data_IF_258284939234
#
_entry.id   IF_258284939234
#
_cell.length_a   1.000
_cell.length_b   1.000
_cell.length_c   1.000
_cell.angle_alpha   90.00
_cell.angle_beta   90.00
_cell.angle_gamma   90.00
#
_symmetry.space_group_name_H-M   'P 1'
#
loop_
_entity.id
_entity.type
_entity.pdbx_description
1 polymer ?
#
# COMPACT_ATOMS: atom_id res chain seq x y z
N UNK A 1 -36.33 -44.88 -23.56
CA UNK A 1 -35.95 -44.06 -22.96
C UNK A 1 -36.84 -42.69 -23.14
N UNK A 2 -37.52 -42.00 -22.44
CA UNK A 2 -38.54 -41.02 -22.28
C UNK A 2 -37.58 -39.54 -22.73
N UNK A 3 -38.24 -39.03 -23.83
CA UNK A 3 -37.73 -37.86 -24.26
C UNK A 3 -37.68 -36.60 -23.18
N UNK A 4 -38.60 -36.69 -22.11
CA UNK A 4 -38.40 -35.64 -21.21
C UNK A 4 -37.81 -36.13 -19.88
N UNK A 5 -37.62 -37.42 -19.65
CA UNK A 5 -36.10 -38.09 -18.91
C UNK A 5 -34.86 -37.30 -19.47
N UNK A 6 -34.46 -37.32 -20.89
CA UNK A 6 -33.29 -36.92 -21.53
C UNK A 6 -32.81 -35.51 -21.47
N UNK A 7 -33.80 -34.53 -20.95
CA UNK A 7 -34.21 -33.01 -20.96
C UNK A 7 -33.80 -33.15 -19.58
N UNK A 8 -34.72 -33.58 -19.00
CA UNK A 8 -34.61 -33.29 -17.35
C UNK A 8 -32.89 -33.54 -17.05
N UNK A 9 -32.14 -34.64 -17.42
CA UNK A 9 -30.99 -34.80 -16.86
C UNK A 9 -29.67 -33.58 -17.74
N UNK A 10 -30.06 -33.34 -18.99
CA UNK A 10 -29.67 -32.42 -19.31
C UNK A 10 -29.32 -31.16 -18.97
N UNK A 11 -31.04 -30.44 -17.98
CA UNK A 11 -30.84 -29.25 -17.28
C UNK A 11 -30.57 -29.58 -16.02
N UNK A 12 -30.36 -30.59 -15.27
CA UNK A 12 -29.51 -30.33 -13.41
C UNK A 12 -27.93 -30.66 -13.90
N UNK A 13 -26.83 -31.22 -15.30
CA UNK A 13 -26.25 -31.36 -15.64
C UNK A 13 -25.32 -29.81 -15.68
N UNK A 14 -26.35 -28.97 -16.50
CA UNK A 14 -25.93 -27.75 -17.04
C UNK A 14 -25.85 -26.68 -15.48
N UNK A 15 -27.18 -27.03 -14.53
CA UNK A 15 -27.06 -26.65 -13.25
C UNK A 15 -25.49 -26.77 -12.69
N UNK A 16 -24.67 -28.02 -12.70
CA UNK A 16 -23.88 -28.34 -12.03
C UNK A 16 -22.44 -27.53 -12.33
N UNK A 17 -22.65 -27.27 -13.34
CA UNK A 17 -21.58 -26.45 -14.17
C UNK A 17 -21.69 -25.13 -14.05
N UNK A 18 -23.04 -24.80 -14.20
CA UNK A 18 -22.52 -23.26 -13.85
C UNK A 18 -22.35 -22.77 -12.58
N UNK A 19 -22.68 -23.36 -11.68
CA UNK A 19 -21.17 -23.12 -10.14
C UNK A 19 -19.83 -23.51 -10.06
N UNK A 20 -19.02 -23.52 -11.42
CA UNK A 20 -17.57 -24.31 -11.42
C UNK A 20 -16.68 -22.77 -12.02
N UNK A 21 -17.42 -21.57 -12.42
CA UNK A 21 -16.77 -20.75 -12.99
C UNK A 21 -17.02 -18.98 -12.40
N UNK A 22 -16.80 -19.07 -10.73
CA UNK A 22 -17.03 -17.93 -10.31
C UNK A 22 -15.35 -18.06 -9.04
N UNK A 23 -14.32 -17.92 -10.25
CA UNK A 23 -12.81 -17.85 -9.71
C UNK A 23 -13.11 -16.36 -10.23
N UNK A 24 -13.46 -15.04 -9.17
CA UNK A 24 -13.43 -13.62 -9.70
C UNK A 24 -12.30 -13.45 -9.67
N UNK A 25 -11.43 -13.04 -10.76
CA UNK A 25 -10.13 -12.55 -11.12
C UNK A 25 -9.84 -11.23 -10.77
N UNK A 26 -10.71 -10.73 -9.89
CA UNK A 26 -10.60 -9.53 -9.95
C UNK A 26 -9.61 -8.81 -8.87
N UNK A 27 -9.12 -7.49 -8.94
CA UNK A 27 -8.34 -6.97 -7.69
C UNK A 27 -9.43 -6.44 -6.76
N UNK A 28 -9.16 -6.98 -5.43
CA UNK A 28 -9.56 -6.02 -4.16
C UNK A 28 -8.96 -4.56 -3.65
N UNK A 29 -9.83 -4.26 -3.48
CA UNK A 29 -9.43 -2.66 -3.02
C UNK A 29 -9.38 -2.12 -1.88
N UNK A 30 -7.97 -1.97 -1.58
CA UNK A 30 -7.76 -1.84 0.25
C UNK A 30 -7.56 -0.14 0.76
N UNK A 31 -8.05 0.15 1.36
CA UNK A 31 -7.77 1.89 1.75
C UNK A 31 -7.32 1.87 2.90
N UNK A 32 -5.70 1.84 3.60
CA UNK A 32 -5.11 1.74 4.32
C UNK A 32 -4.74 3.10 5.43
N UNK A 33 -5.45 3.30 6.66
CA UNK A 33 -5.32 4.99 7.25
C UNK A 33 -4.13 4.50 8.00
N UNK A 34 -2.74 5.35 8.31
CA UNK A 34 -2.17 4.58 9.17
C UNK A 34 -1.50 5.76 10.06
N UNK A 35 -1.27 5.64 11.40
CA UNK A 35 -0.60 6.70 12.03
C UNK A 35 0.61 6.46 12.22
N UNK A 36 1.46 7.18 12.01
CA UNK A 36 3.11 6.93 12.19
C UNK A 36 3.26 8.05 13.18
N UNK A 37 4.31 6.51 13.85
CA UNK A 37 4.66 6.67 15.14
C UNK A 37 5.95 8.04 15.26
N UNK A 38 6.34 8.29 16.61
CA UNK A 38 6.87 9.79 16.74
C UNK A 38 8.51 8.86 17.11
N UNK A 39 8.97 7.40 16.76
CA UNK A 39 9.95 7.30 17.22
C UNK A 39 11.01 6.32 15.87
N UNK A 40 10.52 7.55 14.70
CA UNK A 40 10.82 7.34 13.66
C UNK A 40 12.65 7.49 13.47
N UNK A 41 13.21 7.07 12.91
CA UNK A 41 14.82 6.69 12.69
C UNK A 41 14.61 7.11 11.21
N UNK A 42 15.11 9.31 11.07
CA UNK A 42 15.06 9.36 10.27
C UNK A 42 15.99 10.27 10.53
N UNK A 43 17.54 10.79 9.54
CA UNK A 43 18.19 11.35 9.43
C UNK A 43 18.30 12.34 8.22
N UNK A 44 19.08 13.32 8.15
CA UNK A 44 19.21 14.53 6.80
C UNK A 44 20.71 14.54 6.99
N UNK A 45 21.16 14.65 5.51
CA UNK A 45 22.21 15.17 5.08
C UNK A 45 22.57 15.98 4.38
N UNK A 46 22.86 17.72 4.58
CA UNK A 46 23.01 18.12 3.73
C UNK A 46 24.06 18.61 2.56
N UNK A 47 23.84 18.48 1.45
CA UNK A 47 24.54 18.76 0.38
C UNK A 47 24.68 19.99 -0.42
N UNK A 48 25.19 21.39 -0.34
CA UNK A 48 25.27 22.47 -0.80
C UNK A 48 23.57 22.46 -0.30
N UNK A 49 22.90 23.37 -1.18
CA UNK A 49 21.45 23.68 -1.41
C UNK A 49 20.40 22.67 -0.54
N UNK A 50 20.88 21.30 -1.10
CA UNK A 50 19.98 20.09 -0.68
C UNK A 50 20.32 19.20 -0.17
N UNK A 51 19.27 18.64 0.88
CA UNK A 51 19.31 17.81 1.72
C UNK A 51 18.94 16.24 1.10
N UNK A 52 20.09 14.66 1.44
CA UNK A 52 19.73 13.86 1.57
C UNK A 52 19.03 13.52 2.76
N UNK A 53 17.97 12.62 2.44
CA UNK A 53 16.43 12.29 3.46
C UNK A 53 17.29 10.60 3.27
N UNK A 54 17.47 9.78 4.87
CA UNK A 54 17.54 8.34 4.37
C UNK A 54 17.13 7.58 6.22
N UNK A 55 16.09 6.70 6.30
CA UNK A 55 15.49 6.62 7.58
C UNK A 55 14.90 5.55 7.38
N UNK A 56 13.63 5.25 8.25
CA UNK A 56 12.87 4.23 8.76
C UNK A 56 11.37 4.93 9.12
N UNK A 57 10.41 4.69 8.60
CA UNK A 57 9.36 5.19 9.56
C UNK A 57 8.50 4.16 10.18
N UNK A 58 7.80 4.45 11.33
CA UNK A 58 6.85 2.94 11.75
C UNK A 58 5.73 3.49 11.85
N UNK A 59 4.68 2.17 11.53
CA UNK A 59 3.27 2.69 12.01
C UNK A 59 2.22 1.79 12.46
N UNK A 60 0.82 2.18 12.81
CA UNK A 60 0.07 1.63 12.71
C UNK A 60 -0.93 1.56 12.50
N UNK A 61 -1.82 0.76 11.57
CA UNK A 61 -3.14 0.74 10.69
C UNK A 61 -4.05 1.37 11.51
N UNK A 62 -4.28 2.36 11.54
CA UNK A 62 -5.59 2.78 12.23
C UNK A 62 -7.01 1.86 12.04
N UNK A 63 -7.48 1.90 10.78
CA UNK A 63 -8.95 1.08 10.17
C UNK A 63 -8.68 0.00 10.40
N UNK A 64 -9.73 -1.22 10.48
CA UNK A 64 -9.83 -2.49 11.52
C UNK A 64 -10.88 -2.96 10.31
N UNK A 65 -11.47 -1.96 9.08
CA UNK A 65 -12.52 -2.52 8.18
C UNK A 65 -11.87 -3.77 7.38
N UNK A 66 -10.61 -4.04 7.31
CA UNK A 66 -10.13 -5.17 6.44
C UNK A 66 -8.86 -6.31 7.33
N UNK A 67 -9.46 -7.69 7.85
CA UNK A 67 -9.47 -8.64 8.27
C UNK A 67 -7.76 -8.80 8.11
N UNK A 68 -7.46 -9.06 7.30
CA UNK A 68 -6.28 -9.81 6.36
C UNK A 68 -5.15 -8.29 6.94
N UNK A 69 -5.37 -7.25 7.31
CA UNK A 69 -4.78 -6.01 8.30
C UNK A 69 -4.37 -6.14 9.26
N UNK A 70 -5.76 -6.91 9.86
CA UNK A 70 -5.59 -6.80 10.93
C UNK A 70 -4.51 -7.12 12.53
N UNK A 71 -4.18 -5.80 12.91
CA UNK A 71 -3.01 -6.05 13.98
C UNK A 71 -1.39 -6.01 13.40
N UNK A 72 -1.72 -5.77 11.99
CA UNK A 72 -0.45 -5.59 11.19
C UNK A 72 0.40 -3.78 11.49
N UNK A 73 1.40 -3.66 11.43
CA UNK A 73 2.22 -3.24 11.63
C UNK A 73 3.02 -2.55 10.06
N UNK A 74 3.15 -1.26 9.71
CA UNK A 74 3.68 -0.85 8.50
C UNK A 74 5.48 -0.33 9.55
N UNK A 75 6.28 -1.06 9.19
CA UNK A 75 7.67 -0.33 8.68
C UNK A 75 8.21 -0.26 6.82
N UNK A 76 8.54 1.07 6.87
CA UNK A 76 8.84 1.87 5.61
C UNK A 76 10.21 2.30 5.75
N UNK A 77 11.37 1.45 5.00
CA UNK A 77 12.53 2.33 4.18
C UNK A 77 12.47 3.43 3.45
N UNK A 78 13.11 4.31 3.77
CA UNK A 78 12.89 5.58 3.08
C UNK A 78 14.64 6.43 2.36
N UNK A 79 14.69 6.68 1.31
CA UNK A 79 15.92 7.10 0.66
C UNK A 79 15.18 8.11 -0.46
N UNK A 80 16.16 9.65 0.03
CA UNK A 80 15.53 10.14 -0.99
C UNK A 80 16.63 11.66 -1.36
N UNK A 81 15.75 12.86 -1.56
CA UNK A 81 16.11 14.49 -1.56
C UNK A 81 15.28 15.36 -1.66
N UNK A 82 15.63 16.10 -0.63
CA UNK A 82 14.97 17.24 -0.11
C UNK A 82 15.50 18.67 -0.87
N UNK A 83 14.99 19.27 -1.55
CA UNK A 83 15.45 20.72 -2.15
C UNK A 83 14.30 21.79 -2.61
N UNK A 84 14.99 23.30 -3.11
CA UNK A 84 14.15 24.18 -3.03
C UNK A 84 13.48 24.04 -4.87
N UNK A 85 12.35 23.73 -4.76
CA UNK A 85 11.49 23.84 -5.82
C UNK A 85 10.68 24.83 -6.46
N UNK A 86 10.92 25.27 -7.46
CA UNK A 86 9.42 26.63 -7.48
C UNK A 86 8.19 26.24 -7.16
N UNK A 87 7.57 27.17 -7.03
CA UNK A 87 6.05 27.48 -6.12
C UNK A 87 5.31 27.97 -7.47
N UNK A 88 4.12 27.35 -7.35
CA UNK A 88 2.90 27.97 -7.99
C UNK A 88 2.54 29.30 -8.24
N UNK A 89 2.79 30.00 -7.27
CA UNK A 89 2.61 30.93 -6.68
C UNK A 89 3.20 32.51 -6.68
N UNK A 90 4.37 32.27 -5.20
CA UNK A 90 5.17 33.08 -4.76
C UNK A 90 6.15 32.53 -3.82
N UNK A 91 7.10 31.65 -4.50
CA UNK A 91 8.30 31.77 -3.87
C UNK A 91 8.49 30.43 -4.20
N UNK A 92 9.98 29.92 -3.22
CA UNK A 92 10.71 28.54 -3.24
C UNK A 92 9.46 27.28 -2.47
N UNK A 93 9.19 26.61 -2.94
CA UNK A 93 8.49 25.56 -2.33
C UNK A 93 9.12 23.86 -1.71
N UNK A 94 9.46 23.86 -1.21
CA UNK A 94 10.44 22.55 -0.39
C UNK A 94 9.68 21.25 -1.05
N UNK A 95 10.61 20.74 -1.91
CA UNK A 95 10.05 19.42 -2.49
C UNK A 95 11.25 18.36 -1.86
N UNK A 96 10.26 17.65 -1.84
CA UNK A 96 10.90 15.96 -1.29
C UNK A 96 10.79 14.85 -2.70
N UNK A 97 11.46 14.10 -2.76
CA UNK A 97 11.39 13.09 -4.02
C UNK A 97 11.92 11.83 -3.05
N UNK A 98 11.18 10.93 -3.01
CA UNK A 98 11.45 9.54 -2.06
C UNK A 98 11.07 8.74 -2.66
N UNK A 99 11.95 7.68 -1.93
CA UNK A 99 11.45 6.12 -2.29
C UNK A 99 12.12 5.25 -1.98
N UNK A 100 11.36 4.14 -1.40
CA UNK A 100 12.03 2.67 -0.85
C UNK A 100 11.08 1.63 -0.52
N UNK A 101 11.28 0.90 0.36
CA UNK A 101 10.46 -0.26 0.24
C UNK A 101 9.24 -0.45 2.03
N UNK A 102 8.02 -0.50 1.81
CA UNK A 102 7.44 -0.83 3.30
C UNK A 102 7.09 -2.08 3.26
N UNK A 103 6.89 -2.52 4.49
CA UNK A 103 6.55 -3.64 5.47
C UNK A 103 5.41 -3.96 5.91
N UNK A 104 4.61 -4.54 5.69
CA UNK A 104 3.46 -4.70 6.14
C UNK A 104 3.51 -6.28 6.98
N UNK A 105 3.40 -6.13 8.36
CA UNK A 105 3.69 -7.16 9.14
C UNK A 105 2.51 -7.62 10.12
N UNK A 106 2.16 -8.35 10.12
CA UNK A 106 1.43 -9.38 11.45
C UNK A 106 1.77 -9.77 12.52
N UNK A 107 1.31 -9.09 13.59
CA UNK A 107 2.22 -9.25 14.91
C UNK A 107 2.30 -10.75 15.37
N UNK A 108 2.77 -12.01 15.60
CA UNK A 108 3.08 -13.25 15.96
C UNK A 108 2.78 -14.19 14.72
N UNK A 109 2.51 -13.30 13.51
CA UNK A 109 2.63 -14.00 12.09
C UNK A 109 3.96 -14.60 11.15
N UNK A 110 3.28 -14.96 10.24
CA UNK A 110 4.77 -15.03 9.30
C UNK A 110 3.89 -14.14 7.95
N UNK A 111 2.99 -13.76 8.06
CA UNK A 111 1.99 -12.74 7.00
C UNK A 111 2.71 -11.65 6.65
N UNK A 112 2.98 -11.58 5.66
CA UNK A 112 3.78 -9.96 5.28
C UNK A 112 3.88 -10.03 3.61
N UNK A 113 3.67 -8.79 4.02
CA UNK A 113 3.46 -8.10 2.26
C UNK A 113 4.59 -6.85 2.46
N UNK A 114 5.05 -7.01 1.04
CA UNK A 114 6.60 -5.79 0.92
C UNK A 114 5.95 -5.17 -0.24
N UNK A 115 6.12 -3.77 0.27
CA UNK A 115 5.47 -2.77 -1.24
C UNK A 115 7.10 -2.01 -1.82
N UNK A 116 7.43 -1.71 -2.81
CA UNK A 116 7.78 -0.48 -3.48
C UNK A 116 7.04 0.57 -3.79
N UNK A 117 7.77 1.87 -2.98
CA UNK A 117 7.44 2.68 -3.52
C UNK A 117 8.26 3.92 -3.89
N UNK A 118 7.42 4.92 -4.70
CA UNK A 118 8.05 6.46 -4.77
C UNK A 118 6.93 7.21 -5.11
N UNK A 119 7.01 8.44 -3.81
CA UNK A 119 6.66 10.05 -3.98
C UNK A 119 7.11 10.88 -4.29
N UNK A 120 6.59 11.94 -4.74
CA UNK A 120 7.13 13.10 -4.69
C UNK A 120 6.65 14.21 -4.50
N UNK A 121 6.84 15.46 -4.40
CA UNK A 121 5.78 16.57 -3.51
C UNK A 121 4.96 17.04 -4.33
N UNK A 122 4.00 16.88 -3.77
CA UNK A 122 2.37 17.64 -4.22
C UNK A 122 1.86 18.26 -3.42
N UNK A 123 0.81 19.94 -3.97
CA UNK A 123 0.11 20.42 -3.18
C UNK A 123 -1.41 20.04 -3.23
N UNK A 124 -1.77 19.97 -1.72
CA UNK A 124 -2.98 19.57 -1.68
C UNK A 124 -3.91 20.72 -1.56
N UNK A 125 -5.48 20.74 -1.93
CA UNK A 125 -6.52 21.61 -2.24
C UNK A 125 -6.09 22.88 -1.14
N UNK A 126 -5.70 22.50 0.41
CA UNK A 126 -5.70 23.40 1.05
C UNK A 126 -4.31 24.32 1.02
N UNK A 127 -3.44 23.72 0.44
CA UNK A 127 -2.41 24.33 0.13
C UNK A 127 -1.26 23.43 0.92
N UNK A 128 -1.08 22.53 1.75
CA UNK A 128 -0.49 21.80 2.64
C UNK A 128 0.39 21.02 1.86
N UNK A 129 1.49 20.75 1.70
CA UNK A 129 2.66 20.12 0.74
C UNK A 129 2.59 18.70 1.55
N UNK A 130 2.33 17.20 0.76
CA UNK A 130 2.52 15.72 1.17
C UNK A 130 3.02 15.31 -0.17
N UNK A 131 3.73 13.86 0.33
CA UNK A 131 4.44 13.55 -0.64
C UNK A 131 3.51 12.05 -1.31
N UNK A 132 3.02 12.31 -2.25
CA UNK A 132 2.02 11.55 -3.12
C UNK A 132 2.83 10.82 -4.15
N UNK A 133 2.85 9.47 -4.20
CA UNK A 133 2.84 8.70 -5.35
C UNK A 133 2.49 7.22 -5.82
N UNK A 134 3.11 6.74 -6.28
CA UNK A 134 3.13 4.73 -6.61
C UNK A 134 3.62 3.96 -5.42
N UNK A 135 3.03 2.75 -5.39
CA UNK A 135 3.63 1.64 -4.99
C UNK A 135 2.99 0.05 -5.80
N UNK A 136 4.01 -0.71 -5.52
CA UNK A 136 4.01 -1.80 -6.16
C UNK A 136 4.49 -2.85 -5.05
N UNK A 137 3.55 -4.12 -5.34
CA UNK A 137 3.42 -5.76 -4.43
C UNK A 137 5.24 -6.13 -4.91
N UNK A 138 5.95 -6.27 -4.38
CA UNK A 138 6.85 -7.05 -4.19
C UNK A 138 7.27 -8.08 -3.94
N UNK A 139 6.49 -8.54 -2.94
CA UNK A 139 6.68 -10.07 -2.97
C UNK A 139 5.92 -9.78 -1.05
N UNK A 140 4.70 -11.26 -1.03
CA UNK A 140 4.10 -11.50 -0.51
C UNK A 140 4.00 -13.10 0.49
N UNK A 141 4.25 -13.14 2.18
CA UNK A 141 4.40 -14.02 2.42
C UNK A 141 3.15 -14.50 2.95
N UNK A 142 2.69 -16.07 3.34
CA UNK A 142 1.76 -16.34 5.06
C UNK A 142 0.33 -16.23 3.66
N UNK A 143 -0.47 -15.44 4.40
CA UNK A 143 -1.71 -14.75 3.68
C UNK A 143 -1.65 -14.21 2.48
N UNK A 144 -0.64 -13.26 2.28
CA UNK A 144 -0.18 -12.72 1.20
C UNK A 144 0.57 -13.27 0.02
N UNK A 145 1.29 -14.90 0.43
CA UNK A 145 1.62 -15.46 -0.91
C UNK A 145 1.53 -15.56 -2.31
N UNK A 146 2.02 -15.41 -3.14
CA UNK A 146 1.73 -14.83 -4.69
C UNK A 146 1.27 -14.17 -4.96
N UNK A 147 0.74 -12.71 -3.96
CA UNK A 147 -0.19 -11.53 -4.35
C UNK A 147 0.40 -10.84 -5.13
N UNK A 148 -0.57 -9.67 -6.28
CA UNK A 148 -0.20 -8.86 -7.03
C UNK A 148 -0.36 -7.68 -6.89
N UNK A 149 0.17 -6.67 -6.93
CA UNK A 149 -0.90 -5.05 -6.89
C UNK A 149 -0.14 -4.20 -7.07
N UNK A 150 -0.74 -3.37 -6.76
CA UNK A 150 -0.59 -2.24 -7.26
C UNK A 150 -1.16 -0.73 -6.20
N UNK A 151 -0.92 0.45 -6.49
CA UNK A 151 -1.29 1.36 -5.68
C UNK A 151 -0.70 2.60 -5.13
N UNK A 152 -1.59 3.45 -4.14
CA UNK A 152 -0.69 4.80 -4.39
C UNK A 152 -0.85 4.85 -2.98
N UNK A 153 0.47 5.79 -2.65
CA UNK A 153 0.89 6.34 -1.45
C UNK A 153 0.75 7.64 -0.69
N UNK A 154 0.27 8.20 0.08
CA UNK A 154 0.39 9.46 0.29
C UNK A 154 0.87 9.90 2.06
N UNK A 155 1.78 10.65 1.99
CA UNK A 155 2.44 10.36 3.19
C UNK A 155 3.24 12.33 3.73
N UNK A 156 3.00 12.61 4.56
CA UNK A 156 3.94 13.74 5.50
C UNK A 156 4.88 13.96 4.77
N UNK A 157 5.17 14.95 4.65
CA UNK A 157 7.01 15.50 3.86
C UNK A 157 7.80 15.32 5.16
N UNK A 158 9.24 14.10 4.77
CA UNK A 158 9.99 13.90 5.89
C UNK A 158 10.35 14.52 6.91
N UNK A 159 10.78 16.16 6.32
CA UNK A 159 11.20 17.16 7.42
C UNK A 159 10.02 17.23 8.32
N UNK A 160 8.70 17.48 8.27
CA UNK A 160 7.77 17.41 9.28
C UNK A 160 7.60 15.99 10.10
N UNK A 161 7.89 14.97 9.97
CA UNK A 161 7.62 14.06 10.79
C UNK A 161 9.65 13.72 11.72
N UNK A 162 10.47 14.75 11.43
CA UNK A 162 11.30 15.33 11.78
C UNK A 162 11.24 16.21 13.02
N UNK A 163 11.26 17.43 12.18
CA UNK A 163 10.85 18.76 13.14
C UNK A 163 9.41 18.74 14.34
N UNK A 164 8.74 17.70 14.31
CA UNK A 164 7.00 18.09 15.15
C UNK A 164 7.02 17.01 16.63
N UNK A 165 7.94 15.75 16.51
CA UNK A 165 7.78 14.82 16.91
C UNK A 165 6.18 14.18 17.39
N UNK A 166 5.06 14.36 16.04
CA UNK A 166 3.74 14.33 15.70
C UNK A 166 3.53 13.30 15.37
N UNK A 167 2.34 12.35 15.34
CA UNK A 167 2.10 11.32 15.13
C UNK A 167 0.94 12.11 13.59
N UNK A 168 1.43 11.67 12.52
CA UNK A 168 0.94 12.02 11.71
C UNK A 168 -0.02 11.17 10.60
N UNK A 169 -1.14 11.17 10.06
CA UNK A 169 -1.62 10.45 8.79
C UNK A 169 -1.11 10.27 7.49
N UNK A 170 -0.61 8.80 7.57
CA UNK A 170 -0.20 8.35 5.93
C UNK A 170 -1.95 7.07 5.69
N UNK A 171 -1.59 7.79 4.01
CA UNK A 171 -3.21 6.25 3.37
C UNK A 171 -2.34 6.01 2.60
N UNK A 172 -2.60 4.16 1.96
CA UNK A 172 -1.68 3.00 1.39
C UNK A 172 -3.29 3.46 0.57
N UNK A 173 -3.51 3.08 -0.67
CA UNK A 173 -4.72 2.18 -1.60
C UNK A 173 -4.28 1.41 -2.46
N UNK A 174 -4.16 0.39 -2.28
CA UNK A 174 -3.75 -1.03 -2.82
C UNK A 174 -4.98 -1.54 -3.68
N UNK A 175 -4.91 -2.48 -4.80
CA UNK A 175 -5.36 -3.09 -5.46
C UNK A 175 -4.54 -4.46 -5.34
N UNK A 176 -5.62 -5.42 -4.75
CA UNK A 176 -4.59 -6.66 -4.64
C UNK A 176 -5.23 -7.81 -5.43
N UNK A 177 -4.54 -8.42 -6.44
CA UNK A 177 -4.92 -9.56 -6.77
C UNK A 177 -4.42 -10.86 -6.09
N UNK A 178 -4.85 -12.07 -5.04
CA UNK A 178 -4.65 -12.83 -4.89
C UNK A 178 -4.51 -14.14 -5.82
N UNK A 179 -3.52 -15.15 -5.64
CA UNK A 179 -4.05 -15.90 -6.48
C UNK A 179 -4.71 -17.19 -6.88
N UNK A 180 -4.69 -17.41 -7.46
CA UNK A 180 -5.82 -18.34 -7.21
C UNK A 180 -5.79 -20.07 -6.55
N UNK A 181 -6.83 -20.28 -5.46
CA UNK A 181 -6.24 -21.41 -4.43
C UNK A 181 -6.69 -22.51 -6.39
N UNK A 182 -5.18 -22.93 -6.53
CA UNK A 182 -5.30 -24.64 -7.25
C UNK A 182 -4.88 -25.19 -5.89
N UNK A 183 -6.61 -25.82 -5.61
CA UNK A 183 -6.92 -26.97 -5.08
C UNK A 183 -5.92 -27.94 -6.10
N UNK A 184 -4.80 -28.50 -5.82
CA UNK A 184 -4.26 -30.01 -6.48
C UNK A 184 -4.88 -31.09 -6.31
N UNK A 185 -5.77 -31.47 -6.92
CA UNK A 185 -6.28 -32.62 -6.70
C UNK A 185 -5.31 -33.76 -6.20
#
# INVERSE_FOLDING_TARGET
MNLKSFFLVMLTFNCLFAKASLASEDFSDYKLEIIVNTDNKISLKSISQDDIIKGTLYGKIANTSYKEFTGAHLECDLLGRSYKGRGFSCGFAVVEDLNGYCYLKKSNSQDSLITSWKCSTTAGLDGDAFCKGKLSIIQGSGEFAGVLGFGEIEMPLAKNLISNKQSYPMKLKMKIKYPLDIKKN
#
